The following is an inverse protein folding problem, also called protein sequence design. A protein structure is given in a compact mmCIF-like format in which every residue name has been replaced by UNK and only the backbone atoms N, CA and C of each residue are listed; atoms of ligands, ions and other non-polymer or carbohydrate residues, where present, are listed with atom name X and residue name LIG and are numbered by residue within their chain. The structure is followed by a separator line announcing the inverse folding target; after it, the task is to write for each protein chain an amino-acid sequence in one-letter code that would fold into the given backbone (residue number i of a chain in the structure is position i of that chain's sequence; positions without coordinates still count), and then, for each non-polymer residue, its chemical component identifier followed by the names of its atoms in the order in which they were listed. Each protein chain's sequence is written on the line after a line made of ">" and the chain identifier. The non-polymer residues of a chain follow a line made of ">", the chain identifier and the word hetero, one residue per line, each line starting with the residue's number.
data_IF_082475167137
#
_entry.id   IF_082475167137
#
_cell.length_a   1.000
_cell.length_b   1.000
_cell.length_c   1.000
_cell.angle_alpha   90.00
_cell.angle_beta   90.00
_cell.angle_gamma   90.00
#
_symmetry.space_group_name_H-M   'P 1'
#
loop_
_entity.id
_entity.type
_entity.pdbx_description
1 polymer ?
#
# COMPACT_ATOMS: atom_id res chain seq x y z
N UNK A 1 -30.16 3.78 -5.12
CA UNK A 1 -28.86 4.87 -4.72
C UNK A 1 -27.89 3.98 -4.74
N UNK A 2 -27.10 4.80 -5.98
CA UNK A 2 -26.14 3.49 -6.60
C UNK A 2 -25.06 3.61 -6.62
N UNK A 3 -24.61 2.26 -7.00
CA UNK A 3 -23.19 1.67 -6.97
C UNK A 3 -22.28 2.19 -5.70
N UNK A 4 -22.24 0.77 -4.99
CA UNK A 4 -21.42 0.84 -3.99
C UNK A 4 -20.94 -1.05 -4.25
N UNK A 5 -20.22 -1.50 -4.99
CA UNK A 5 -19.30 -2.24 -5.73
C UNK A 5 -18.26 -2.21 -5.39
N UNK A 6 -18.01 -1.69 -3.99
CA UNK A 6 -16.54 -2.38 -3.25
C UNK A 6 -16.55 -3.50 -3.00
N UNK A 7 -16.21 -4.44 -3.92
CA UNK A 7 -16.08 -5.79 -3.43
C UNK A 7 -14.47 -6.14 -4.35
N UNK A 8 -13.24 -5.31 -3.97
CA UNK A 8 -12.21 -5.92 -4.18
C UNK A 8 -11.67 -6.66 -3.08
N UNK A 9 -11.96 -8.04 -3.29
CA UNK A 9 -11.91 -9.09 -2.47
C UNK A 9 -11.13 -10.03 -3.41
N UNK A 10 -9.78 -9.96 -2.88
CA UNK A 10 -9.07 -10.69 -3.88
C UNK A 10 -8.75 -10.18 -5.37
N UNK A 11 -7.85 -10.15 -6.11
CA UNK A 11 -7.54 -9.90 -6.97
C UNK A 11 -6.38 -11.17 -7.10
N UNK A 12 -7.78 -12.11 -7.13
CA UNK A 12 -7.29 -13.63 -7.76
C UNK A 12 -7.10 -13.32 -8.86
N UNK A 13 -5.76 -13.88 -8.59
CA UNK A 13 -5.38 -14.35 -10.52
C UNK A 13 -5.43 -15.67 -10.92
N UNK A 14 -7.07 -15.45 -10.85
CA UNK A 14 -8.06 -16.99 -11.71
C UNK A 14 -7.99 -16.76 -12.82
N UNK A 15 -7.96 -15.31 -13.10
CA UNK A 15 -7.65 -14.95 -14.82
C UNK A 15 -5.83 -14.88 -15.03
N UNK A 16 -5.21 -15.35 -16.11
CA UNK A 16 -4.01 -14.91 -16.44
C UNK A 16 -3.82 -13.26 -17.24
N UNK A 17 -4.48 -12.61 -16.16
CA UNK A 17 -4.31 -11.05 -16.38
C UNK A 17 -2.94 -11.04 -15.81
N UNK A 18 -2.01 -9.82 -16.26
CA UNK A 18 -0.71 -9.38 -15.63
C UNK A 18 -1.25 -8.14 -14.59
N UNK A 19 -1.04 -7.88 -13.49
CA UNK A 19 -1.46 -6.69 -12.76
C UNK A 19 -0.06 -5.58 -13.02
N UNK A 20 0.00 -4.69 -12.90
CA UNK A 20 1.09 -3.79 -13.08
C UNK A 20 1.08 -2.73 -12.58
N UNK A 21 2.47 -2.73 -11.66
CA UNK A 21 2.25 -1.03 -11.03
C UNK A 21 2.64 -0.28 -11.62
N UNK A 22 1.86 0.93 -11.35
CA UNK A 22 1.81 2.24 -12.31
C UNK A 22 2.42 3.33 -10.97
N UNK A 23 3.36 3.82 -11.24
CA UNK A 23 3.58 4.55 -9.76
C UNK A 23 4.03 6.01 -10.35
N UNK A 24 3.05 6.92 -10.04
CA UNK A 24 3.10 8.61 -10.35
C UNK A 24 3.61 9.24 -8.73
N UNK A 25 4.74 9.14 -8.47
CA UNK A 25 5.40 9.81 -8.19
C UNK A 25 4.92 11.36 -8.15
N UNK A 26 4.53 12.28 -7.40
CA UNK A 26 4.27 13.79 -8.12
C UNK A 26 6.39 14.21 -7.87
N UNK A 27 6.80 13.39 -8.43
CA UNK A 27 7.88 14.19 -8.91
C UNK A 27 8.24 15.49 -9.31
N UNK A 28 7.98 16.76 -7.84
CA UNK A 28 8.38 18.10 -7.96
C UNK A 28 10.13 17.86 -7.75
N UNK A 29 10.84 17.55 -8.68
CA UNK A 29 12.29 17.53 -8.54
C UNK A 29 12.85 18.53 -9.93
N UNK A 30 12.43 20.29 -9.89
CA UNK A 30 13.49 20.69 -10.72
C UNK A 30 12.74 22.02 -9.81
N UNK A 31 13.72 23.09 -9.16
CA UNK A 31 14.02 24.82 -9.33
C UNK A 31 15.17 24.51 -10.38
N UNK A 32 15.45 25.11 -11.02
CA UNK A 32 16.77 25.76 -11.94
C UNK A 32 17.94 26.63 -10.57
N UNK A 33 18.47 26.82 -10.59
CA UNK A 33 19.70 27.29 -9.74
C UNK A 33 19.29 28.98 -9.72
N UNK A 34 18.44 29.52 -8.63
CA UNK A 34 18.75 31.18 -8.82
C UNK A 34 17.97 31.11 -7.66
N UNK A 35 18.33 31.94 -6.88
CA UNK A 35 17.68 32.85 -5.24
C UNK A 35 17.54 32.19 -4.29
N UNK A 36 17.85 32.31 -3.24
CA UNK A 36 18.01 32.18 -1.86
C UNK A 36 16.88 32.51 -1.44
N UNK A 37 16.26 31.64 -0.05
CA UNK A 37 15.31 31.47 1.00
C UNK A 37 14.23 30.36 0.33
N UNK A 38 15.02 29.20 1.04
CA UNK A 38 13.78 28.16 1.05
C UNK A 38 13.21 27.90 2.33
N UNK A 39 11.53 28.99 2.32
CA UNK A 39 10.91 28.31 3.38
C UNK A 39 10.50 27.03 2.95
N UNK A 40 10.77 25.93 4.12
CA UNK A 40 9.82 25.28 4.37
C UNK A 40 8.74 24.66 4.28
N UNK A 41 8.10 24.76 2.87
CA UNK A 41 6.75 24.75 2.75
C UNK A 41 6.68 22.91 2.60
N UNK A 42 6.37 22.24 3.71
CA UNK A 42 6.08 21.13 3.82
C UNK A 42 4.90 20.33 2.62
N UNK A 43 5.45 20.73 1.38
CA UNK A 43 4.50 19.92 0.18
C UNK A 43 4.45 18.18 0.75
N UNK A 44 3.67 17.87 1.63
CA UNK A 44 3.21 16.60 1.89
C UNK A 44 3.37 15.85 0.32
N UNK A 45 4.48 15.32 -0.03
CA UNK A 45 4.94 14.30 -0.76
C UNK A 45 3.51 13.18 -1.00
N UNK A 46 2.57 13.58 -1.53
CA UNK A 46 1.51 12.20 -1.37
C UNK A 46 2.22 10.97 -2.12
N UNK A 47 1.96 9.89 -1.57
CA UNK A 47 2.43 8.79 -1.89
C UNK A 47 1.27 8.18 -2.86
N UNK A 48 1.44 8.35 -3.85
CA UNK A 48 0.01 8.19 -4.88
C UNK A 48 0.60 6.69 -5.49
N UNK A 49 -0.01 5.30 -5.70
CA UNK A 49 -0.18 4.13 -5.84
C UNK A 49 -1.22 4.07 -6.86
N UNK A 50 -1.17 4.02 -8.18
CA UNK A 50 -1.76 3.48 -9.53
C UNK A 50 -1.35 2.24 -9.88
N UNK A 51 -2.16 1.00 -9.01
CA UNK A 51 -2.12 -0.45 -9.98
C UNK A 51 -3.28 -0.49 -11.20
N UNK A 52 -2.78 -0.83 -12.41
CA UNK A 52 -3.37 -1.39 -13.15
C UNK A 52 -3.29 -2.49 -13.64
N UNK A 53 -4.43 -3.47 -13.88
CA UNK A 53 -4.53 -4.32 -14.26
C UNK A 53 -4.94 -4.52 -16.07
N UNK A 54 -3.98 -5.42 -16.46
CA UNK A 54 -4.22 -5.86 -18.17
C UNK A 54 -4.77 -6.94 -18.12
N UNK A 55 -4.84 -7.85 -19.98
CA UNK A 55 -5.45 -9.11 -20.08
C UNK A 55 -4.03 -9.50 -20.28
N UNK A 56 -3.16 -9.31 -20.81
CA UNK A 56 -1.56 -10.03 -21.24
C UNK A 56 -0.63 -8.52 -21.12
N UNK A 57 0.43 -9.28 -20.87
CA UNK A 57 1.34 -8.31 -21.43
C UNK A 57 1.57 -7.64 -22.72
N UNK A 58 0.86 -8.10 -23.76
CA UNK A 58 0.88 -7.44 -25.04
C UNK A 58 0.28 -6.38 -25.14
N UNK A 59 -1.27 -6.51 -24.95
CA UNK A 59 -2.26 -5.59 -24.48
C UNK A 59 -1.78 -3.82 -23.71
N UNK A 60 -0.96 -4.18 -22.77
CA UNK A 60 0.00 -3.14 -22.51
C UNK A 60 0.94 -2.53 -22.99
N UNK A 61 1.62 -3.39 -24.07
CA UNK A 61 2.27 -2.94 -24.51
C UNK A 61 2.07 -1.92 -25.90
N UNK A 62 0.59 -2.02 -26.23
CA UNK A 62 0.10 -1.55 -27.16
C UNK A 62 -0.82 -0.79 -26.99
N UNK A 63 -0.36 0.35 -25.45
CA UNK A 63 -1.02 1.17 -24.90
C UNK A 63 -3.09 0.22 -24.80
N UNK A 64 -3.33 -0.64 -24.75
CA UNK A 64 -4.29 -1.12 -25.21
C UNK A 64 -5.06 -0.92 -23.68
N UNK A 65 -6.70 -1.16 -23.12
CA UNK A 65 -7.43 -0.87 -22.08
C UNK A 65 -7.04 -1.73 -21.23
N UNK A 66 -7.17 -1.25 -19.70
CA UNK A 66 -6.72 -1.68 -18.32
C UNK A 66 -8.43 -2.22 -18.33
N UNK A 67 -8.22 -3.34 -17.46
CA UNK A 67 -9.27 -4.52 -16.97
C UNK A 67 -9.68 -3.97 -15.73
N UNK A 68 -9.03 -3.09 -14.88
CA UNK A 68 -9.28 -2.48 -13.43
C UNK A 68 -8.06 -1.43 -13.58
N UNK A 69 -8.11 -0.24 -12.57
CA UNK A 69 -7.63 0.48 -12.42
C UNK A 69 -7.74 0.82 -11.05
N UNK A 70 -6.98 1.12 -9.85
CA UNK A 70 -6.96 1.51 -8.59
C UNK A 70 -6.17 2.52 -7.91
N UNK A 71 -6.58 3.48 -7.77
CA UNK A 71 -5.49 4.70 -7.74
C UNK A 71 -5.61 4.44 -5.86
N UNK A 72 -4.63 4.63 -4.96
CA UNK A 72 -4.22 4.30 -4.08
C UNK A 72 -3.51 5.91 -3.71
N UNK A 73 -3.27 6.45 -2.39
CA UNK A 73 -3.18 7.28 -1.63
C UNK A 73 -2.48 7.16 -0.60
N UNK A 74 -1.60 7.56 -0.25
CA UNK A 74 -1.43 7.53 1.26
C UNK A 74 -0.65 6.22 1.77
N UNK A 75 0.35 5.46 1.00
CA UNK A 75 1.30 4.71 0.99
C UNK A 75 1.74 4.55 3.22
N UNK A 76 1.31 3.81 3.54
CA UNK A 76 1.84 3.12 4.64
C UNK A 76 3.00 1.99 5.09
N UNK A 77 2.95 1.39 3.97
CA UNK A 77 4.40 0.46 3.59
C UNK A 77 3.48 -0.98 3.12
N UNK A 78 4.20 -2.36 3.30
CA UNK A 78 3.71 -3.59 2.56
C UNK A 78 4.06 -4.59 3.87
N UNK A 79 3.01 -5.45 3.31
CA UNK A 79 3.10 -7.02 4.45
C UNK A 79 3.19 -8.02 3.31
N UNK A 80 3.99 -9.01 3.94
CA UNK A 80 3.60 -10.29 2.94
C UNK A 80 3.88 -11.62 4.22
N UNK A 81 3.46 -12.20 3.06
CA UNK A 81 3.82 -13.98 3.38
C UNK A 81 2.58 -14.33 4.93
N UNK A 82 1.37 -13.57 4.30
CA UNK A 82 0.16 -14.42 4.78
C UNK A 82 -0.96 -15.29 4.04
N UNK A 83 -1.72 -16.05 4.85
CA UNK A 83 -2.06 -17.29 3.91
C UNK A 83 -4.14 -16.25 4.08
N UNK A 84 -4.04 -16.04 2.65
CA UNK A 84 -5.41 -15.92 2.33
C UNK A 84 -6.24 -16.42 1.12
N UNK A 85 -7.03 -17.00 0.96
CA UNK A 85 -7.74 -17.73 0.09
C UNK A 85 -7.22 -19.23 -0.47
N UNK A 86 -6.27 -19.98 0.63
CA UNK A 86 -5.36 -21.07 0.17
C UNK A 86 -4.08 -20.32 -0.39
N UNK A 87 -3.84 -19.10 -0.78
CA UNK A 87 -2.85 -18.63 -1.46
C UNK A 87 -1.88 -18.38 -0.12
N UNK A 88 -0.30 -18.03 -0.30
CA UNK A 88 0.61 -18.27 0.92
C UNK A 88 1.47 -16.96 0.40
N UNK A 89 1.75 -16.83 -1.19
CA UNK A 89 2.55 -16.16 -1.80
C UNK A 89 1.80 -15.04 -1.64
N UNK A 90 1.23 -14.23 -0.87
CA UNK A 90 0.83 -12.41 -0.69
C UNK A 90 1.41 -11.63 -0.30
N UNK A 91 0.98 -10.25 -1.04
CA UNK A 91 1.33 -9.05 -0.26
C UNK A 91 0.38 -8.25 -0.11
N UNK A 92 0.05 -7.54 0.92
CA UNK A 92 -0.67 -6.39 0.94
C UNK A 92 0.07 -5.12 1.00
N UNK A 93 -0.48 -4.25 0.12
CA UNK A 93 -0.28 -2.68 -0.39
C UNK A 93 -0.81 -2.21 0.95
N UNK A 94 -0.68 -1.71 2.01
CA UNK A 94 -1.27 -0.90 3.25
C UNK A 94 -1.05 0.58 2.70
N UNK A 95 -1.98 1.26 2.39
CA UNK A 95 -2.85 2.40 2.10
C UNK A 95 -3.98 2.86 3.67
N UNK A 96 -3.77 4.17 3.68
CA UNK A 96 -5.22 4.68 4.74
C UNK A 96 -6.18 4.14 4.60
N UNK A 97 -7.28 4.31 2.95
CA UNK A 97 -8.65 4.02 2.56
C UNK A 97 -8.45 2.78 2.10
N UNK A 98 -7.61 2.01 1.81
CA UNK A 98 -8.11 0.51 1.28
C UNK A 98 -6.14 0.07 1.35
N UNK A 99 -6.49 -1.72 1.26
CA UNK A 99 -5.54 -2.61 1.73
C UNK A 99 -5.77 -3.35 0.54
N UNK A 100 -5.22 -2.82 -1.20
CA UNK A 100 -5.35 -4.48 -1.79
C UNK A 100 -3.91 -5.34 -1.49
N UNK A 101 -4.68 -6.57 -1.93
CA UNK A 101 -4.28 -7.91 -1.56
C UNK A 101 -3.96 -8.11 -3.11
N UNK A 102 -2.66 -9.01 -3.51
CA UNK A 102 -1.93 -9.30 -4.36
C UNK A 102 -1.74 -10.78 -4.09
N UNK A 103 -1.70 -11.65 -4.88
CA UNK A 103 -1.16 -13.15 -4.55
C UNK A 103 -0.37 -13.60 -5.79
N UNK A 104 0.24 -14.43 -5.96
CA UNK A 104 1.73 -14.74 -6.75
C UNK A 104 2.00 -15.79 -6.91
N UNK A 105 1.32 -16.62 -7.86
CA UNK A 105 2.08 -17.90 -8.21
C UNK A 105 3.29 -18.39 -7.52
N UNK A 106 4.35 -17.97 -7.47
CA UNK A 106 5.69 -18.43 -6.95
C UNK A 106 6.73 -17.34 -5.75
N UNK A 107 7.19 -17.76 -4.69
CA UNK A 107 8.04 -16.68 -3.83
C UNK A 107 8.85 -15.89 -4.18
N UNK A 108 9.18 -16.48 -5.32
CA UNK A 108 10.35 -15.56 -5.77
C UNK A 108 9.36 -14.21 -6.76
N UNK A 109 8.66 -14.39 -7.84
CA UNK A 109 7.80 -13.20 -7.91
C UNK A 109 7.22 -12.47 -6.52
N UNK A 110 6.91 -12.91 -5.30
CA UNK A 110 6.34 -12.20 -4.91
C UNK A 110 7.45 -11.46 -3.91
N UNK A 111 8.88 -11.48 -4.00
CA UNK A 111 9.66 -11.08 -3.26
C UNK A 111 10.22 -10.01 -4.34
N UNK A 112 10.34 -10.60 -5.86
CA UNK A 112 10.16 -9.09 -6.52
C UNK A 112 9.22 -7.97 -6.42
N UNK A 113 8.00 -7.97 -6.62
CA UNK A 113 7.13 -7.33 -6.03
C UNK A 113 7.64 -6.33 -4.99
N UNK A 114 7.76 -7.56 -3.57
CA UNK A 114 8.04 -6.96 -2.58
C UNK A 114 8.68 -5.82 -2.93
N UNK A 115 10.29 -6.14 -3.31
CA UNK A 115 11.34 -5.12 -3.70
C UNK A 115 10.88 -4.13 -4.33
N UNK A 116 10.29 -4.26 -6.15
CA UNK A 116 10.00 -2.96 -6.45
C UNK A 116 9.16 -1.90 -5.99
N UNK A 117 7.78 -2.71 -5.01
CA UNK A 117 7.15 -1.59 -4.65
C UNK A 117 7.85 -1.13 -2.89
N UNK A 118 8.87 -1.34 -2.43
CA UNK A 118 9.40 -0.76 -1.65
C UNK A 118 10.50 -0.29 -2.17
N UNK A 119 11.71 -0.49 -3.62
CA UNK A 119 12.00 0.52 -4.35
C UNK A 119 11.46 1.85 -4.57
N UNK A 120 10.03 1.48 -5.36
CA UNK A 120 9.14 2.42 -5.28
C UNK A 120 8.80 3.82 -4.86
N UNK A 121 7.97 3.31 -3.47
CA UNK A 121 7.36 3.91 -2.98
C UNK A 121 7.95 4.35 -1.57
N UNK A 122 9.44 3.84 -1.02
CA UNK A 122 9.68 3.75 -0.24
C UNK A 122 9.55 2.21 0.95
N UNK A 123 10.29 2.09 2.03
CA UNK A 123 10.08 1.33 2.67
C UNK A 123 9.74 1.54 3.79
N UNK A 124 8.62 0.86 4.71
CA UNK A 124 8.27 1.13 5.85
C UNK A 124 9.06 0.37 7.03
N UNK A 125 9.65 0.55 8.31
CA UNK A 125 10.15 0.06 9.50
C UNK A 125 8.89 -0.67 9.68
N UNK A 126 8.95 -2.07 10.27
CA UNK A 126 7.75 -2.55 10.47
C UNK A 126 8.28 -3.47 12.01
N UNK A 127 7.55 -3.34 12.61
CA UNK A 127 7.55 -3.66 14.18
C UNK A 127 7.05 -4.65 14.70
N UNK A 128 6.97 -5.68 15.34
CA UNK A 128 6.00 -6.70 16.02
C UNK A 128 5.81 -6.15 17.39
N UNK A 129 4.32 -6.02 17.38
CA UNK A 129 3.96 -5.68 19.22
C UNK A 129 2.72 -6.23 19.37
N UNK A 130 2.68 -6.07 20.36
CA UNK A 130 1.06 -6.41 21.04
C UNK A 130 0.07 -5.54 21.94
N UNK A 131 -0.96 -5.39 21.77
CA UNK A 131 -1.86 -4.20 21.90
C UNK A 131 -2.19 -5.04 23.48
N UNK A 132 -2.54 -4.38 24.58
CA UNK A 132 -2.21 -4.69 25.91
C UNK A 132 -3.45 -4.20 26.36
N UNK A 133 -4.43 -3.00 25.59
CA UNK A 133 -5.13 -1.92 26.08
C UNK A 133 -5.54 -0.79 25.33
N UNK A 134 -6.73 -0.58 24.52
CA UNK A 134 -6.76 0.66 24.09
C UNK A 134 -8.55 1.55 24.91
N UNK A 135 -8.23 2.60 24.23
CA UNK A 135 -9.80 3.16 24.92
C UNK A 135 -10.98 2.33 23.95
N UNK A 136 -11.74 2.05 25.12
CA UNK A 136 -12.92 1.59 24.74
C UNK A 136 -13.66 2.39 23.57
N UNK A 137 -13.79 3.61 22.83
CA UNK A 137 -14.33 4.32 21.75
C UNK A 137 -13.14 3.68 20.50
N UNK A 138 -12.43 3.17 20.20
CA UNK A 138 -11.58 2.91 19.50
C UNK A 138 -11.92 1.33 18.93
N UNK A 139 -12.24 0.62 19.75
CA UNK A 139 -13.28 -0.43 19.30
C UNK A 139 -12.25 -1.89 18.70
N UNK A 140 -10.50 -1.64 19.29
CA UNK A 140 -9.32 -2.06 18.79
C UNK A 140 -9.65 -3.11 20.05
N UNK A 141 -9.38 -4.09 19.37
CA UNK A 141 -9.07 -5.71 20.33
C UNK A 141 -7.75 -6.07 20.70
N UNK A 142 -7.39 -6.21 22.49
CA UNK A 142 -5.99 -6.91 22.92
C UNK A 142 -5.03 -8.10 21.85
N UNK A 143 -3.78 -8.15 21.50
CA UNK A 143 -3.50 -8.87 21.15
C UNK A 143 -2.50 -8.62 19.73
N UNK A 144 -1.96 -9.70 19.12
CA UNK A 144 -1.09 -8.98 18.20
C UNK A 144 -1.14 -8.42 17.28
N UNK A 145 -0.26 -7.81 16.40
CA UNK A 145 0.16 -6.63 15.66
C UNK A 145 0.97 -6.51 15.40
N UNK A 146 0.74 -5.62 14.30
CA UNK A 146 2.19 -5.10 13.59
C UNK A 146 2.54 -3.32 12.97
N UNK A 147 3.27 -2.74 13.89
CA UNK A 147 3.42 -1.43 13.90
C UNK A 147 4.54 -0.93 12.59
N UNK A 148 3.95 -0.48 11.28
CA UNK A 148 4.79 0.07 10.41
C UNK A 148 4.99 1.79 10.43
N UNK A 149 6.12 2.15 10.54
CA UNK A 149 6.80 3.23 10.37
C UNK A 149 7.26 4.10 9.11
N UNK A 150 6.40 5.15 8.38
CA UNK A 150 6.55 5.61 6.78
C UNK A 150 6.52 6.85 7.15
N UNK A 151 7.70 7.56 7.11
CA UNK A 151 8.13 8.90 7.41
C UNK A 151 7.85 9.16 8.29
N UNK A 152 6.94 10.20 8.57
CA UNK A 152 6.13 10.72 10.04
C UNK A 152 4.91 10.21 10.38
N UNK A 153 4.53 9.15 9.66
CA UNK A 153 3.37 8.12 9.98
C UNK A 153 3.91 7.18 10.53
N UNK A 154 2.40 6.68 11.57
CA UNK A 154 2.49 5.60 12.48
C UNK A 154 1.44 4.64 11.83
N UNK A 155 1.20 3.55 11.14
CA UNK A 155 -0.13 2.67 11.28
C UNK A 155 0.13 1.43 12.25
N UNK A 156 -0.83 1.14 12.87
CA UNK A 156 -1.17 0.00 13.38
C UNK A 156 -1.70 -0.84 12.47
N UNK A 157 -1.43 -2.31 12.11
CA UNK A 157 -1.90 -3.51 11.38
C UNK A 157 -2.23 -4.34 12.23
N UNK A 158 -3.27 -5.48 12.08
CA UNK A 158 -3.66 -5.89 12.58
C UNK A 158 -4.39 -7.19 11.29
N UNK A 159 -5.03 -8.92 11.72
CA UNK A 159 -5.76 -9.18 10.97
C UNK A 159 -4.91 -10.06 9.93
N UNK A 160 -5.85 -11.29 9.00
CA UNK A 160 -5.15 -11.22 8.06
C UNK A 160 -6.42 -11.71 6.69
N UNK A 161 -6.59 -10.69 5.81
CA UNK A 161 -5.68 -10.15 5.15
C UNK A 161 -5.39 -8.82 6.00
N UNK A 162 -4.55 -7.70 6.08
CA UNK A 162 -4.22 -7.01 7.06
C UNK A 162 -4.97 -6.16 7.20
N UNK A 163 -5.35 -5.50 8.17
CA UNK A 163 -6.31 -4.08 8.15
C UNK A 163 -5.31 -2.82 8.84
N UNK A 164 -5.44 -1.56 8.65
CA UNK A 164 -5.21 -0.63 8.92
C UNK A 164 -6.21 0.17 10.22
N UNK A 165 -5.62 -0.47 11.49
CA UNK A 165 -6.98 -0.25 12.58
C UNK A 165 -6.57 0.83 13.34
N UNK A 166 -5.20 2.08 13.26
CA UNK A 166 -5.11 3.06 13.32
C UNK A 166 -3.68 3.34 12.96
N UNK A 167 -4.05 5.18 13.22
CA UNK A 167 -2.86 5.86 12.66
C UNK A 167 -2.53 7.13 13.18
N UNK A 168 -0.87 7.12 12.82
CA UNK A 168 -1.24 8.69 13.80
C UNK A 168 0.33 9.20 13.06
N UNK A 169 0.55 11.07 13.05
CA UNK A 169 1.74 11.87 12.43
C UNK A 169 2.53 11.34 14.14
N UNK A 170 3.92 11.14 13.93
CA UNK A 170 4.72 11.33 15.29
C UNK A 170 5.04 12.80 15.29
N UNK A 171 4.24 13.67 14.38
CA UNK A 171 4.95 15.40 15.06
C UNK A 171 3.45 15.87 16.06
N UNK A 172 2.32 14.68 16.61
CA UNK A 172 1.05 14.97 16.89
C UNK A 172 1.04 14.12 18.15
N UNK A 173 2.19 13.19 18.36
CA UNK A 173 2.55 12.17 19.48
C UNK A 173 3.30 13.12 20.25
N UNK A 174 2.76 13.29 21.84
CA UNK A 174 3.05 13.92 22.97
C UNK A 174 4.04 13.10 24.20
#
# INVERSE_FOLDING_TARGET
>A
MPDSMLLLRTFRKTEKSPAILCLTQNLTRNPLPSSRTCDHSTTDAVNCVHLQLYKDLKERQKNGQTKASLSLQQYLGIESGFTLDKESNTLAILCEDVVPVLAFDTREILIQWRVKVQHNLGGSKEFAAVIISSPTAANIRAGPVRLHACGPRLALCASRPPEVLALWDVKLLR
#
